data_IF_861337370829
#
_entry.id   IF_861337370829
#
_cell.length_a   1.000
_cell.length_b   1.000
_cell.length_c   1.000
_cell.angle_alpha   90.00
_cell.angle_beta   90.00
_cell.angle_gamma   90.00
#
_symmetry.space_group_name_H-M   'P 1'
#
loop_
_entity.id
_entity.type
_entity.pdbx_description
1 polymer ?
#
# COMPACT_ATOMS: atom_id res chain seq x y z
N UNK A 1 18.44 -37.98 -17.70
CA UNK A 1 18.19 -37.55 -16.58
C UNK A 1 17.42 -36.18 -16.81
N UNK A 2 18.71 -35.25 -17.74
CA UNK A 2 18.00 -34.11 -18.10
C UNK A 2 16.11 -33.89 -18.29
N UNK A 3 16.02 -34.65 -19.49
CA UNK A 3 14.35 -34.91 -19.79
C UNK A 3 13.72 -34.96 -18.82
N UNK A 4 13.42 -35.20 -17.43
CA UNK A 4 12.87 -35.44 -16.44
C UNK A 4 12.44 -34.48 -15.42
N UNK A 5 13.34 -33.35 -15.73
CA UNK A 5 13.52 -32.47 -14.30
C UNK A 5 13.07 -31.22 -14.95
N UNK A 6 12.47 -30.50 -15.24
CA UNK A 6 12.41 -28.29 -15.80
C UNK A 6 12.27 -27.86 -14.28
N UNK A 7 13.66 -27.19 -14.42
CA UNK A 7 13.05 -25.79 -13.33
C UNK A 7 12.76 -24.71 -14.02
N UNK A 8 11.65 -23.52 -13.09
CA UNK A 8 11.52 -22.46 -14.12
C UNK A 8 11.55 -21.58 -12.44
N UNK A 9 12.42 -20.36 -13.03
CA UNK A 9 12.26 -19.15 -12.05
C UNK A 9 11.97 -17.94 -12.83
N UNK A 10 10.85 -17.11 -12.06
CA UNK A 10 10.66 -15.91 -11.93
C UNK A 10 10.98 -14.78 -11.22
N UNK A 11 11.38 -13.52 -11.72
CA UNK A 11 11.65 -12.41 -10.67
C UNK A 11 10.82 -11.09 -10.78
N UNK A 12 10.00 -10.32 -10.38
CA UNK A 12 9.80 -8.98 -10.93
C UNK A 12 9.92 -8.18 -9.71
N UNK A 13 10.27 -6.74 -10.01
CA UNK A 13 10.46 -5.82 -9.09
C UNK A 13 10.04 -4.50 -9.53
N UNK A 14 9.30 -3.99 -8.83
CA UNK A 14 8.36 -2.85 -8.80
C UNK A 14 8.69 -1.92 -8.26
N UNK A 15 9.44 -0.32 -8.37
CA UNK A 15 10.06 0.80 -7.70
C UNK A 15 9.34 2.18 -7.64
N UNK A 16 8.06 2.02 -6.74
CA UNK A 16 7.36 3.59 -6.98
C UNK A 16 7.20 4.13 -5.68
N UNK A 17 7.88 5.51 -6.62
CA UNK A 17 7.84 7.08 -5.91
C UNK A 17 6.74 7.66 -6.15
N UNK A 18 6.16 8.12 -5.06
CA UNK A 18 5.06 9.06 -5.30
C UNK A 18 5.43 10.53 -4.47
N UNK A 19 5.38 11.61 -4.80
CA UNK A 19 5.16 12.79 -4.09
C UNK A 19 3.65 13.40 -3.75
N UNK A 20 3.16 13.64 -3.12
CA UNK A 20 2.01 14.55 -3.09
C UNK A 20 2.11 15.64 -2.05
N UNK A 21 0.77 16.38 -1.98
CA UNK A 21 0.73 17.51 -0.97
C UNK A 21 0.32 16.83 0.21
N UNK A 22 0.88 17.28 1.49
CA UNK A 22 0.85 17.27 2.89
C UNK A 22 -0.74 17.28 3.04
N UNK A 23 -1.76 18.13 3.34
CA UNK A 23 -2.93 18.37 3.77
C UNK A 23 -3.51 17.67 2.48
N UNK A 24 -4.19 16.13 2.96
CA UNK A 24 -5.10 15.60 1.91
C UNK A 24 -4.81 15.41 0.65
N UNK A 25 -3.59 15.64 -0.09
CA UNK A 25 -2.53 15.31 -1.66
C UNK A 25 -3.64 16.28 -2.56
N UNK A 26 -3.48 16.32 -3.30
CA UNK A 26 -3.84 16.91 -4.52
C UNK A 26 -5.58 16.90 -4.97
N UNK A 27 -5.97 15.71 -4.38
CA UNK A 27 -7.51 15.71 -4.40
C UNK A 27 -8.25 16.35 -3.53
N UNK A 28 -7.42 16.63 -2.38
CA UNK A 28 -7.93 17.38 -1.38
C UNK A 28 -8.40 18.88 -2.01
N UNK A 29 -7.08 19.83 -2.32
CA UNK A 29 -6.93 21.12 -2.75
C UNK A 29 -8.23 21.26 -4.12
N UNK A 30 -8.35 19.73 -5.16
CA UNK A 30 -9.33 20.01 -5.62
C UNK A 30 -10.73 19.78 -5.19
N UNK A 31 -11.24 18.84 -4.03
CA UNK A 31 -12.36 18.93 -3.45
C UNK A 31 -12.41 20.34 -2.45
N UNK A 32 -11.10 21.09 -1.89
CA UNK A 32 -11.34 22.59 -1.75
C UNK A 32 -11.96 23.49 -2.75
N UNK A 33 -11.36 23.21 -3.68
CA UNK A 33 -11.68 24.30 -4.97
C UNK A 33 -13.07 24.39 -5.20
N UNK A 34 -13.75 23.16 -5.26
CA UNK A 34 -15.03 22.83 -5.79
C UNK A 34 -15.99 23.64 -4.49
N UNK A 35 -15.60 23.31 -2.86
CA UNK A 35 -16.43 23.82 -2.62
C UNK A 35 -15.83 25.32 -1.58
N UNK A 36 -15.02 25.80 -2.02
CA UNK A 36 -14.91 27.52 -1.62
C UNK A 36 -15.83 28.30 -2.70
N UNK A 37 -16.44 29.35 -1.35
CA UNK A 37 -17.34 30.65 -2.35
C UNK A 37 -16.45 31.40 -3.64
N UNK A 38 -16.93 31.51 -4.84
CA UNK A 38 -16.34 32.23 -5.84
C UNK A 38 -16.12 33.53 -5.73
N UNK A 39 -16.70 34.16 -4.65
CA UNK A 39 -17.22 35.65 -4.24
C UNK A 39 -15.93 35.74 -3.29
N UNK A 40 -15.24 34.70 -2.89
CA UNK A 40 -13.91 35.60 -2.00
C UNK A 40 -13.17 35.32 -2.35
N UNK A 41 -11.89 36.69 -2.05
CA UNK A 41 -10.64 37.26 -2.57
C UNK A 41 -10.01 35.99 -2.54
N UNK A 42 -8.66 35.68 -3.44
CA UNK A 42 -7.32 34.41 -2.83
C UNK A 42 -7.18 35.15 -1.68
N UNK A 43 -6.48 36.19 -1.25
CA UNK A 43 -5.99 36.91 -0.16
C UNK A 43 -7.54 38.34 -0.07
N UNK A 44 -7.10 38.54 1.94
CA UNK A 44 -7.61 39.13 2.60
C UNK A 44 -7.11 40.67 1.32
N UNK A 45 -8.26 41.46 1.13
CA UNK A 45 -7.77 43.07 1.45
C UNK A 45 -7.98 43.88 2.40
N UNK A 46 -6.65 44.64 2.76
CA UNK A 46 -6.77 45.63 3.67
C UNK A 46 -6.47 46.58 3.05
N UNK A 47 -6.85 47.98 3.70
CA UNK A 47 -6.94 49.35 3.31
C UNK A 47 -4.78 49.78 3.45
N UNK A 48 -4.73 50.50 2.52
CA UNK A 48 -3.30 51.00 2.75
C UNK A 48 -3.59 52.42 4.03
N UNK A 49 -2.43 52.89 3.73
CA UNK A 49 -2.47 54.15 4.66
C UNK A 49 -2.94 55.64 4.09
N UNK A 50 -3.52 55.80 2.88
CA UNK A 50 -4.25 56.25 1.99
C UNK A 50 -6.00 55.53 1.64
N UNK A 51 -5.86 54.42 2.58
CA UNK A 51 -7.50 54.08 2.49
C UNK A 51 -7.99 53.40 1.19
N UNK A 52 -6.51 53.26 0.13
CA UNK A 52 -6.98 52.33 -1.11
C UNK A 52 -6.71 50.44 -0.60
N UNK A 53 -8.14 50.14 -0.72
CA UNK A 53 -7.43 48.61 -0.41
C UNK A 53 -6.24 47.37 -1.59
N UNK A 54 -5.78 46.90 -0.98
CA UNK A 54 -4.46 46.17 -1.42
C UNK A 54 -4.58 44.75 -0.94
N UNK A 55 -4.06 44.16 -1.46
CA UNK A 55 -4.08 42.70 -1.30
C UNK A 55 -3.58 42.50 -0.05
N UNK A 56 -3.48 41.86 1.07
CA UNK A 56 -3.23 41.82 2.31
C UNK A 56 -1.94 39.90 2.09
N UNK A 57 -1.11 39.79 2.72
CA UNK A 57 -0.64 38.55 2.92
C UNK A 57 -1.05 37.73 3.63
N UNK A 58 -2.32 37.67 3.72
CA UNK A 58 -3.47 36.57 4.94
C UNK A 58 -4.08 36.42 3.69
N UNK A 59 -4.25 34.30 3.48
CA UNK A 59 -4.98 34.03 2.55
C UNK A 59 -6.66 34.48 3.04
N UNK A 60 -7.63 34.41 2.39
CA UNK A 60 -8.60 34.10 2.61
C UNK A 60 -9.54 32.70 2.94
N UNK A 61 -10.18 32.92 3.92
CA UNK A 61 -11.16 31.82 4.86
C UNK A 61 -12.20 31.90 4.47
N UNK A 62 -13.01 30.48 4.06
CA UNK A 62 -14.47 31.40 3.94
C UNK A 62 -15.32 29.71 4.81
N UNK A 63 -16.28 29.02 4.31
CA UNK A 63 -16.89 27.79 4.75
C UNK A 63 -15.52 26.13 4.72
N UNK A 64 -14.42 26.60 3.89
CA UNK A 64 -13.24 25.68 3.95
C UNK A 64 -12.15 26.86 3.98
N UNK A 65 -10.56 25.57 4.13
CA UNK A 65 -9.41 26.72 3.62
C UNK A 65 -9.21 27.04 2.22
N UNK A 66 -8.64 28.29 1.93
CA UNK A 66 -8.19 28.36 0.74
C UNK A 66 -7.19 27.14 0.15
N UNK A 67 -7.60 27.04 -1.16
CA UNK A 67 -7.31 25.76 -1.96
C UNK A 67 -5.79 25.74 -2.42
N UNK A 68 -5.70 27.32 -2.79
CA UNK A 68 -4.23 27.51 -3.08
C UNK A 68 -3.25 27.83 -2.02
N UNK A 69 -3.91 28.34 -0.73
CA UNK A 69 -2.86 28.44 0.61
C UNK A 69 -2.81 27.06 0.76
N UNK A 70 -3.70 25.57 0.89
CA UNK A 70 -3.05 24.43 0.56
C UNK A 70 -2.08 24.16 -0.48
N UNK A 71 -2.41 24.60 -1.56
CA UNK A 71 -1.45 24.41 -2.50
C UNK A 71 -0.27 24.59 -2.41
N UNK A 72 -0.02 25.57 -2.08
CA UNK A 72 2.06 26.38 -1.71
C UNK A 72 2.36 26.21 -0.23
N UNK A 73 1.40 26.09 0.96
CA UNK A 73 2.03 25.91 2.51
C UNK A 73 1.62 24.85 2.49
N UNK A 74 1.07 23.59 2.11
CA UNK A 74 0.55 21.97 2.83
C UNK A 74 1.47 21.38 3.00
N UNK A 75 2.68 21.80 3.22
CA UNK A 75 4.21 20.64 3.04
C UNK A 75 4.00 19.66 2.03
N UNK A 76 4.21 18.31 2.49
CA UNK A 76 4.58 17.33 1.11
C UNK A 76 4.25 15.99 1.86
N UNK A 77 3.72 15.18 1.22
CA UNK A 77 3.91 13.87 1.32
C UNK A 77 4.60 12.72 0.16
N UNK A 78 5.96 12.24 0.46
CA UNK A 78 6.95 11.48 -0.49
C UNK A 78 6.30 9.81 0.46
N UNK A 79 6.01 8.93 -0.31
CA UNK A 79 5.64 7.58 -0.76
C UNK A 79 6.92 7.18 -1.30
N UNK A 80 7.48 6.34 -0.72
CA UNK A 80 8.42 5.15 -1.64
C UNK A 80 7.54 3.68 -1.00
N UNK A 81 7.43 2.59 -2.41
CA UNK A 81 6.67 1.38 -2.72
C UNK A 81 7.34 0.75 -3.19
N UNK A 82 8.09 -0.43 -2.71
CA UNK A 82 9.04 -1.47 -3.36
C UNK A 82 8.26 -2.71 -3.32
N UNK A 83 8.27 -3.48 -4.29
CA UNK A 83 7.52 -4.90 -4.28
C UNK A 83 8.73 -5.57 -5.15
N UNK A 84 8.60 -6.79 -4.69
CA UNK A 84 9.89 -8.05 -5.15
C UNK A 84 8.82 -9.21 -5.20
N UNK A 85 8.81 -9.46 -6.05
CA UNK A 85 7.82 -10.82 -6.68
C UNK A 85 8.89 -12.29 -7.15
N UNK A 86 9.33 -13.52 -6.39
CA UNK A 86 9.85 -14.41 -6.70
C UNK A 86 8.84 -15.74 -6.59
N UNK A 87 8.96 -16.68 -8.11
CA UNK A 87 8.61 -17.70 -7.78
C UNK A 87 9.32 -18.68 -8.74
N UNK A 88 9.94 -19.77 -7.83
CA UNK A 88 9.95 -20.87 -8.16
C UNK A 88 9.55 -22.00 -8.15
N UNK A 89 10.15 -22.62 -9.05
CA UNK A 89 8.95 -24.13 -9.93
C UNK A 89 9.98 -25.16 -10.21
N UNK A 90 9.81 -25.92 -9.94
CA UNK A 90 10.69 -27.68 -10.01
C UNK A 90 9.46 -28.27 -9.91
N UNK A 91 9.46 -29.07 -11.40
CA UNK A 91 8.45 -30.37 -11.47
C UNK A 91 9.33 -31.68 -12.00
N UNK A 92 9.17 -32.50 -11.75
CA UNK A 92 9.96 -33.71 -11.75
C UNK A 92 9.05 -34.88 -12.17
N UNK A 93 9.33 -35.49 -13.56
CA UNK A 93 8.39 -36.41 -13.87
C UNK A 93 9.29 -37.80 -13.32
N UNK A 94 8.04 -38.46 -12.44
CA UNK A 94 8.79 -39.75 -11.84
C UNK A 94 9.09 -41.03 -12.36
N UNK A 95 7.76 -40.87 -13.57
CA UNK A 95 7.92 -42.09 -14.85
C UNK A 95 6.10 -41.72 -15.68
N UNK A 96 6.09 -42.19 -16.62
CA UNK A 96 5.07 -41.77 -17.23
C UNK A 96 3.91 -42.30 -16.83
N UNK A 97 3.19 -40.86 -16.89
CA UNK A 97 1.67 -40.42 -15.79
C UNK A 97 1.93 -39.82 -14.69
N UNK A 98 3.06 -40.08 -14.09
CA UNK A 98 3.11 -39.42 -12.55
C UNK A 98 4.68 -38.61 -12.42
N UNK A 99 4.06 -36.99 -12.28
CA UNK A 99 4.42 -36.14 -12.38
C UNK A 99 4.76 -35.32 -10.58
N UNK A 100 5.83 -35.15 -10.30
CA UNK A 100 5.69 -34.14 -8.75
C UNK A 100 6.14 -33.05 -8.98
N UNK A 101 5.45 -31.62 -8.52
CA UNK A 101 5.72 -30.30 -8.83
C UNK A 101 5.88 -29.94 -7.24
N UNK A 102 6.64 -28.87 -7.25
CA UNK A 102 6.94 -28.21 -6.25
C UNK A 102 6.90 -26.39 -6.56
N UNK A 103 6.32 -25.74 -6.17
CA UNK A 103 6.37 -24.22 -6.49
C UNK A 103 6.99 -23.37 -4.84
N UNK A 104 7.42 -22.51 -5.14
CA UNK A 104 8.17 -21.61 -3.90
C UNK A 104 8.03 -20.35 -4.55
N UNK A 105 7.08 -19.50 -4.04
CA UNK A 105 6.65 -18.22 -4.03
C UNK A 105 7.04 -17.22 -2.93
N UNK A 106 7.74 -16.22 -3.22
CA UNK A 106 8.01 -15.01 -2.24
C UNK A 106 7.38 -13.77 -2.36
N UNK A 107 6.90 -12.74 -2.07
CA UNK A 107 6.23 -11.21 -2.19
C UNK A 107 7.26 -10.97 -0.71
N UNK A 108 7.40 -9.84 -1.40
CA UNK A 108 8.28 -8.84 -0.29
C UNK A 108 7.92 -7.35 -0.84
N UNK A 109 7.17 -6.84 0.07
CA UNK A 109 6.29 -5.84 -0.04
C UNK A 109 6.92 -4.77 0.75
N UNK A 110 7.85 -3.26 0.86
CA UNK A 110 7.75 -2.70 1.67
C UNK A 110 7.12 -0.77 1.30
N UNK A 111 6.87 -0.48 2.20
CA UNK A 111 6.29 1.29 2.08
C UNK A 111 6.83 1.53 3.01
N UNK A 112 7.36 3.34 2.65
CA UNK A 112 7.87 3.92 3.73
C UNK A 112 6.96 5.23 3.04
N UNK A 113 6.80 6.29 3.88
CA UNK A 113 5.55 7.37 4.08
C UNK A 113 6.64 7.96 5.05
N UNK A 114 6.90 9.45 3.75
CA UNK A 114 7.90 10.76 4.92
C UNK A 114 6.65 11.74 4.33
N UNK A 115 6.01 12.32 6.01
CA UNK A 115 5.54 13.59 5.88
C UNK A 115 5.11 14.96 6.86
N UNK A 116 5.61 15.86 5.91
CA UNK A 116 5.39 17.13 6.87
C UNK A 116 4.41 17.78 6.23
N UNK A 117 4.05 18.72 7.38
CA UNK A 117 2.91 19.52 7.22
C UNK A 117 2.95 20.43 8.11
N UNK A 118 3.38 21.77 7.19
CA UNK A 118 3.68 22.75 7.94
C UNK A 118 2.37 23.87 9.00
N UNK A 119 2.67 24.62 9.92
CA UNK A 119 1.52 25.21 10.66
C UNK A 119 0.94 25.95 9.36
N UNK A 120 -0.08 25.91 8.85
CA UNK A 120 -0.92 26.86 8.26
C UNK A 120 -1.88 27.69 8.78
N UNK A 121 -1.86 29.23 8.89
CA UNK A 121 -2.56 30.31 9.79
C UNK A 121 -3.87 30.14 8.60
N UNK A 122 -4.83 30.68 9.19
CA UNK A 122 -6.10 31.34 8.25
C UNK A 122 -6.41 32.81 9.07
N UNK A 123 -7.09 33.35 8.39
CA UNK A 123 -7.48 34.95 9.20
C UNK A 123 -9.10 35.50 8.20
N UNK A 124 -9.64 36.01 9.16
CA UNK A 124 -11.03 36.58 8.90
C UNK A 124 -10.32 37.64 7.97
N UNK A 125 -11.44 38.43 7.38
CA UNK A 125 -11.56 39.23 6.58
C UNK A 125 -10.91 40.79 7.05
N UNK A 126 -11.16 40.75 8.80
CA UNK A 126 -11.09 41.96 9.51
C UNK A 126 -9.48 42.03 9.68
N UNK A 127 -8.39 41.01 9.58
CA UNK A 127 -7.28 40.73 9.24
C UNK A 127 -7.04 39.90 11.05
N UNK A 128 -8.14 39.55 12.17
CA UNK A 128 -7.85 38.48 13.03
C UNK A 128 -7.48 37.13 12.62
N UNK A 129 -6.64 36.28 13.06
CA UNK A 129 -6.37 35.10 13.26
C UNK A 129 -7.65 34.68 13.33
N UNK A 130 -7.93 33.47 12.94
CA UNK A 130 -9.14 32.27 13.05
C UNK A 130 -8.73 31.63 14.36
N UNK A 131 -9.87 30.97 15.11
CA UNK A 131 -9.67 30.47 16.23
C UNK A 131 -9.04 29.28 16.00
N UNK A 132 -9.16 28.40 15.30
CA UNK A 132 -8.45 27.41 14.72
C UNK A 132 -7.17 27.51 14.74
N UNK A 133 -6.71 28.40 14.11
CA UNK A 133 -5.17 28.63 14.40
C UNK A 133 -4.13 28.31 15.76
N UNK A 134 -5.22 28.53 16.43
CA UNK A 134 -4.59 27.75 18.24
C UNK A 134 -3.98 26.81 18.35
N UNK A 135 -4.99 26.00 17.68
CA UNK A 135 -4.83 24.06 17.74
C UNK A 135 -4.03 23.91 16.31
N UNK A 136 -3.46 25.00 15.31
CA UNK A 136 -2.90 24.59 14.21
C UNK A 136 -1.25 24.23 14.66
N UNK A 137 -0.72 22.65 14.24
CA UNK A 137 0.53 22.71 14.58
C UNK A 137 0.78 22.16 13.25
N UNK A 138 2.59 22.73 13.30
CA UNK A 138 3.56 21.82 12.38
C UNK A 138 3.71 20.19 12.75
N UNK A 139 3.87 19.12 11.83
CA UNK A 139 4.54 18.21 12.09
C UNK A 139 5.12 17.23 10.98
N UNK A 140 6.17 16.76 11.55
CA UNK A 140 6.64 15.49 10.40
C UNK A 140 6.27 13.73 11.50
N UNK A 141 5.87 13.01 10.30
CA UNK A 141 5.47 11.82 10.33
C UNK A 141 6.33 11.08 9.77
N UNK A 142 6.56 9.91 10.01
CA UNK A 142 7.54 8.86 8.91
C UNK A 142 6.57 7.71 9.62
N UNK A 143 6.67 6.78 8.70
CA UNK A 143 5.73 5.39 8.62
C UNK A 143 6.46 4.17 7.63
N UNK A 144 6.91 3.17 8.21
CA UNK A 144 7.55 1.98 7.61
C UNK A 144 6.92 0.96 8.10
N UNK A 145 6.53 -0.16 6.65
CA UNK A 145 5.74 -1.12 6.28
C UNK A 145 5.78 -1.89 5.83
N UNK A 146 6.68 -3.26 6.74
CA UNK A 146 7.11 -4.29 5.84
C UNK A 146 6.03 -5.31 5.42
N UNK A 147 5.90 -6.19 4.43
CA UNK A 147 5.06 -7.17 4.36
C UNK A 147 5.84 -8.19 3.69
N UNK A 148 5.89 -9.69 4.17
CA UNK A 148 6.84 -10.64 3.49
C UNK A 148 5.65 -11.80 3.52
N UNK A 149 5.18 -12.35 2.65
CA UNK A 149 4.06 -13.28 2.17
C UNK A 149 4.92 -14.03 1.35
N UNK A 150 5.15 -15.74 1.96
CA UNK A 150 5.49 -16.92 1.24
C UNK A 150 4.63 -17.50 1.08
N UNK A 151 4.06 -18.45 -0.12
CA UNK A 151 3.87 -19.37 -0.37
C UNK A 151 4.64 -21.20 -0.44
N UNK A 152 4.78 -22.20 -0.28
CA UNK A 152 4.88 -23.44 -0.34
C UNK A 152 4.08 -24.48 -0.89
N UNK A 153 4.17 -25.00 -1.94
CA UNK A 153 2.99 -25.72 -2.40
C UNK A 153 3.82 -27.17 -3.48
N UNK A 154 3.36 -27.82 -3.00
CA UNK A 154 3.64 -29.61 -3.50
C UNK A 154 2.51 -30.38 -4.39
N UNK A 155 2.88 -30.81 -5.67
CA UNK A 155 1.46 -31.59 -5.97
C UNK A 155 1.90 -32.90 -6.45
N UNK A 156 1.32 -33.77 -6.65
CA UNK A 156 1.46 -34.93 -7.28
C UNK A 156 0.62 -34.90 -8.06
N UNK A 157 0.56 -35.05 -9.33
CA UNK A 157 -0.29 -35.46 -10.42
C UNK A 157 0.23 -36.66 -11.19
N UNK A 158 -0.93 -37.28 -11.38
CA UNK A 158 -1.30 -38.46 -12.01
C UNK A 158 -2.16 -38.37 -13.07
N UNK A 159 -1.47 -38.94 -14.60
CA UNK A 159 -2.64 -39.22 -15.59
C UNK A 159 -2.15 -40.32 -16.17
N UNK A 160 -3.07 -41.03 -16.56
CA UNK A 160 -3.10 -42.38 -17.62
C UNK A 160 -4.10 -42.82 -18.15
N UNK A 161 -4.39 -43.22 -19.29
CA UNK A 161 -5.04 -43.58 -20.62
C UNK A 161 -4.96 -45.09 -20.35
N UNK A 162 -5.85 -45.99 -20.18
CA UNK A 162 -5.54 -47.22 -20.45
C UNK A 162 -6.75 -47.60 -21.12
N UNK A 163 -6.68 -48.19 -22.64
CA UNK A 163 -7.72 -48.45 -23.37
C UNK A 163 -8.89 -47.02 -23.63
N UNK A 164 -9.88 -47.15 -23.22
CA UNK A 164 -10.99 -46.22 -23.35
C UNK A 164 -11.33 -45.37 -21.79
N UNK A 165 -9.88 -45.91 -20.92
CA UNK A 165 -10.79 -45.16 -19.63
C UNK A 165 -9.28 -44.15 -19.62
N UNK A 166 -9.86 -43.00 -19.30
CA UNK A 166 -8.74 -42.31 -18.51
C UNK A 166 -8.94 -41.27 -16.83
N UNK A 167 -7.98 -41.83 -16.47
CA UNK A 167 -7.29 -41.47 -15.42
C UNK A 167 -6.58 -40.49 -14.74
N UNK A 168 -7.55 -39.59 -14.11
CA UNK A 168 -6.34 -38.43 -14.00
C UNK A 168 -6.21 -37.89 -11.99
N UNK A 169 -5.78 -38.29 -11.38
CA UNK A 169 -5.82 -37.79 -10.00
C UNK A 169 -4.71 -36.73 -9.85
N UNK A 170 -4.97 -35.63 -8.48
CA UNK A 170 -3.98 -34.88 -8.45
C UNK A 170 -4.31 -35.00 -6.74
N UNK A 171 -3.33 -34.90 -5.82
CA UNK A 171 -2.73 -34.40 -4.52
C UNK A 171 -1.91 -33.54 -4.51
N UNK A 172 -2.32 -32.15 -3.42
CA UNK A 172 -1.61 -31.44 -3.39
C UNK A 172 -1.71 -30.22 -1.88
N UNK A 173 -0.56 -30.26 -1.45
CA UNK A 173 -0.06 -29.76 -0.26
C UNK A 173 -0.03 -28.37 -0.43
N UNK A 174 -0.19 -27.32 0.53
CA UNK A 174 0.16 -25.63 0.07
C UNK A 174 0.19 -25.25 1.82
N UNK A 175 1.00 -24.48 1.57
CA UNK A 175 1.66 -24.09 3.12
C UNK A 175 1.40 -22.33 2.86
N UNK A 176 0.80 -21.35 3.51
CA UNK A 176 1.60 -19.30 3.01
C UNK A 176 0.76 -19.17 4.55
N UNK A 177 2.43 -18.25 4.63
CA UNK A 177 2.59 -17.55 5.80
C UNK A 177 2.62 -16.15 5.12
N UNK A 178 2.23 -15.16 6.45
CA UNK A 178 2.66 -14.01 5.86
C UNK A 178 3.33 -13.55 7.32
N UNK A 179 4.47 -12.16 7.55
CA UNK A 179 4.72 -11.88 8.59
C UNK A 179 4.31 -10.10 8.19
N UNK A 180 4.08 -9.38 8.99
CA UNK A 180 3.97 -8.09 8.41
C UNK A 180 4.44 -6.84 10.22
N UNK A 181 5.09 -6.61 10.01
CA UNK A 181 5.55 -4.99 10.66
C UNK A 181 5.34 -3.67 10.26
N UNK A 182 4.76 -2.54 11.02
CA UNK A 182 4.44 -1.24 10.94
C UNK A 182 5.48 -0.75 12.09
N UNK A 183 6.03 0.41 11.44
CA UNK A 183 6.90 1.28 12.45
C UNK A 183 6.16 2.62 12.30
N UNK A 184 5.83 3.59 13.25
CA UNK A 184 5.43 4.83 13.01
C UNK A 184 6.02 5.66 14.10
N UNK A 185 6.46 6.99 13.60
CA UNK A 185 6.75 8.08 14.79
C UNK A 185 6.40 9.22 13.87
N UNK A 186 5.76 10.44 14.73
CA UNK A 186 5.13 11.32 14.54
C UNK A 186 6.05 12.82 15.98
N UNK A 187 6.05 13.73 15.33
CA UNK A 187 7.01 15.29 16.68
C UNK A 187 6.37 15.82 15.88
N UNK A 188 5.87 17.13 16.57
CA UNK A 188 5.45 18.47 16.11
C UNK A 188 6.68 19.44 16.51
N UNK A 189 6.05 20.93 16.39
CA UNK A 189 6.92 21.54 16.22
C UNK A 189 8.49 21.66 15.73
N UNK A 190 8.60 21.92 14.19
CA UNK A 190 9.72 21.46 13.48
C UNK A 190 10.83 22.78 13.62
N UNK A 191 12.03 22.67 14.19
CA UNK A 191 13.06 23.75 14.41
C UNK A 191 13.36 24.10 13.19
N UNK A 192 12.83 23.50 11.92
CA UNK A 192 13.65 24.12 10.71
C UNK A 192 12.95 23.58 9.50
N UNK A 193 12.06 23.82 9.02
CA UNK A 193 11.38 23.93 7.92
C UNK A 193 12.03 23.21 6.59
N UNK A 194 12.84 23.36 6.30
CA UNK A 194 13.54 22.42 5.19
C UNK A 194 14.19 21.36 5.47
N UNK A 195 14.18 20.84 6.91
CA UNK A 195 14.53 19.52 7.52
C UNK A 195 13.47 18.86 7.63
N UNK A 196 13.55 17.93 6.60
CA UNK A 196 12.42 16.98 6.88
C UNK A 196 12.64 15.61 7.83
N UNK A 197 12.95 15.63 8.78
CA UNK A 197 13.96 14.23 9.51
C UNK A 197 12.90 14.58 10.84
N UNK A 198 12.44 12.90 11.54
CA UNK A 198 11.55 12.63 12.84
C UNK A 198 12.49 13.49 13.95
N UNK A 199 13.74 13.66 13.99
CA UNK A 199 14.73 14.47 14.97
C UNK A 199 14.79 16.02 14.80
N UNK A 200 13.59 16.68 13.89
CA UNK A 200 13.73 18.18 13.40
C UNK A 200 12.45 18.19 14.39
N UNK A 201 11.16 17.49 14.78
CA UNK A 201 10.56 17.97 15.94
C UNK A 201 10.93 17.94 17.27
N UNK A 202 10.16 18.77 18.05
CA UNK A 202 11.02 19.09 19.18
C UNK A 202 9.99 18.46 20.39
N UNK A 203 8.77 18.57 20.00
CA UNK A 203 7.94 17.91 20.93
C UNK A 203 6.71 17.04 20.50
N UNK A 204 5.86 16.46 21.47
CA UNK A 204 4.81 15.55 21.50
C UNK A 204 5.80 13.83 20.20
N UNK A 205 6.42 13.34 21.12
CA UNK A 205 7.01 12.49 20.57
C UNK A 205 6.53 11.44 20.77
N UNK A 206 5.60 10.67 19.62
CA UNK A 206 4.58 9.79 19.38
C UNK A 206 5.55 8.80 18.55
N UNK A 207 5.04 7.54 18.93
CA UNK A 207 5.42 6.44 18.64
C UNK A 207 4.33 5.15 18.21
N UNK A 208 4.34 4.09 16.98
CA UNK A 208 3.67 3.12 17.48
C UNK A 208 4.64 1.95 16.44
N UNK A 209 3.91 0.99 16.69
CA UNK A 209 4.68 -0.32 15.97
C UNK A 209 3.87 -1.33 16.20
N UNK A 210 3.10 -2.54 15.01
CA UNK A 210 2.26 -3.79 15.63
C UNK A 210 3.77 -4.71 14.68
N UNK A 211 3.29 -5.76 14.91
CA UNK A 211 3.65 -7.27 14.36
C UNK A 211 2.80 -8.12 14.50
N UNK A 212 2.38 -8.77 13.04
CA UNK A 212 1.17 -9.20 12.90
C UNK A 212 2.13 -10.62 11.88
N UNK A 213 1.33 -11.90 12.28
CA UNK A 213 1.67 -13.12 11.67
C UNK A 213 0.65 -13.91 11.24
N UNK A 214 0.43 -14.39 10.34
CA UNK A 214 -0.78 -15.79 9.87
C UNK A 214 0.04 -16.72 9.47
N UNK A 215 -0.63 -17.63 8.95
CA UNK A 215 -0.19 -19.19 8.09
C UNK A 215 -1.58 -20.09 8.40
N UNK A 216 -1.53 -19.79 6.87
CA UNK A 216 -2.86 -20.94 6.48
C UNK A 216 -2.37 -22.40 5.50
N UNK A 217 -2.78 -23.39 6.31
CA UNK A 217 -1.98 -24.91 5.21
C UNK A 217 -3.64 -25.79 4.81
N UNK A 218 -3.33 -25.69 3.84
CA UNK A 218 -3.97 -26.65 2.77
C UNK A 218 -3.85 -27.98 2.18
N UNK A 219 -4.62 -28.84 2.38
CA UNK A 219 -4.84 -30.33 1.84
C UNK A 219 -5.55 -30.37 0.44
N UNK A 220 -5.27 -30.22 -0.57
CA UNK A 220 -6.33 -30.60 -1.57
C UNK A 220 -6.29 -31.72 -2.19
N UNK A 221 -7.32 -32.51 -3.04
CA UNK A 221 -7.37 -33.52 -3.63
C UNK A 221 -8.43 -33.29 -5.09
N UNK A 222 -8.40 -33.87 -6.52
CA UNK A 222 -9.07 -34.07 -7.42
C UNK A 222 -9.01 -35.18 -7.93
N UNK A 223 -9.55 -36.10 -8.69
CA UNK A 223 -9.96 -37.24 -8.93
C UNK A 223 -10.88 -37.17 -10.29
N UNK A 224 -10.43 -37.31 -11.65
CA UNK A 224 -10.87 -37.03 -13.14
C UNK A 224 -10.89 -38.76 -13.20
N UNK A 225 -12.25 -39.14 -14.05
CA UNK A 225 -12.32 -40.07 -14.91
C UNK A 225 -13.03 -39.82 -16.25
N UNK A 226 -12.77 -40.42 -17.45
CA UNK A 226 -13.27 -40.35 -18.16
C UNK A 226 -13.87 -41.65 -19.09
N UNK A 227 -14.62 -42.19 -19.50
CA UNK A 227 -14.58 -43.41 -20.17
C UNK A 227 -15.48 -42.72 -21.78
N UNK A 228 -14.04 -43.18 -22.78
CA UNK A 228 -14.71 -43.04 -24.57
C UNK A 228 -15.18 -41.85 -24.47
N UNK A 229 -14.37 -41.21 -23.75
CA UNK A 229 -15.09 -39.28 -24.23
C UNK A 229 -15.76 -38.53 -23.64
N UNK A 230 -16.57 -39.89 -23.58
CA UNK A 230 -18.82 -39.93 -23.53
C UNK A 230 -18.74 -39.15 -22.21
N UNK A 231 -18.43 -40.01 -21.14
CA UNK A 231 -18.80 -40.38 -19.47
C UNK A 231 -17.66 -39.37 -18.98
N UNK A 232 -17.95 -38.41 -18.46
CA UNK A 232 -17.08 -37.59 -17.18
C UNK A 232 -17.74 -37.28 -15.91
N UNK A 233 -16.46 -37.72 -15.22
CA UNK A 233 -16.81 -37.97 -13.41
C UNK A 233 -15.57 -36.93 -12.89
N UNK A 234 -15.79 -36.23 -12.26
CA UNK A 234 -14.91 -35.18 -11.50
C UNK A 234 -15.50 -34.95 -10.32
N UNK A 235 -14.32 -35.42 -8.47
CA UNK A 235 -14.16 -34.80 -7.54
C UNK A 235 -13.34 -34.22 -6.98
N UNK A 236 -14.18 -33.33 -6.45
CA UNK A 236 -12.85 -32.39 -5.66
C UNK A 236 -12.81 -31.81 -3.98
N UNK A 237 -11.86 -32.17 -3.11
CA UNK A 237 -12.10 -32.07 -2.20
C UNK A 237 -10.42 -31.24 -1.28
N UNK A 238 -11.27 -30.24 -0.80
CA UNK A 238 -9.85 -29.38 0.28
C UNK A 238 -10.21 -29.30 1.53
N UNK A 239 -9.24 -29.31 2.37
CA UNK A 239 -9.18 -28.90 3.88
C UNK A 239 -8.16 -27.94 4.23
N UNK A 240 -8.64 -26.66 4.52
CA UNK A 240 -7.99 -25.67 5.20
C UNK A 240 -7.76 -25.88 6.83
N UNK A 241 -6.47 -24.86 7.46
CA UNK A 241 -6.55 -24.39 8.63
C UNK A 241 -5.74 -23.31 8.68
N UNK A 242 -6.09 -22.73 9.60
CA UNK A 242 -5.38 -21.54 9.95
C UNK A 242 -5.39 -21.01 11.43
N UNK A 243 -3.89 -20.85 11.38
CA UNK A 243 -3.25 -19.64 12.88
C UNK A 243 -3.38 -18.34 12.82
#
# INVERSE_FOLDING_TARGET
VYDRLKLTGQMSYVDFYKKDLGYSGTSGVFRLSQRMSPLLPVMWQIPDENGRMVDSENWSYGSVRNPLQVAYESGMEERKTRVLNGIFNADLKIIDGLNVGMQYSANIYTRQVDEFNPKMLSYYSDGSPLKANEDAKDYISQSHLDVMTQTLQFTLNFNKTIGRHELGALLGFSQEWENRSTLGATRDNVMVEDIHVISAGMINFMNSGTKDEWALRSYFGRVNYAFDGKYLFEANLRADGTS
#
